data_IF_304862718012
#
_entry.id   IF_304862718012
#
_cell.length_a   1.000
_cell.length_b   1.000
_cell.length_c   1.000
_cell.angle_alpha   90.00
_cell.angle_beta   90.00
_cell.angle_gamma   90.00
#
_symmetry.space_group_name_H-M   'P 1'
#
loop_
_entity.id
_entity.type
_entity.pdbx_description
1 polymer ?
#
# COMPACT_ATOMS: atom_id res chain seq x y z
N UNK A 1 8.19 7.70 -11.28
CA UNK A 1 8.14 6.96 -10.22
C UNK A 1 7.35 5.80 -10.14
N UNK A 2 7.77 4.54 -9.68
CA UNK A 2 7.13 3.17 -9.62
C UNK A 2 7.22 3.44 -7.91
N UNK A 3 5.22 3.12 -7.60
CA UNK A 3 5.33 2.97 -6.35
C UNK A 3 4.65 1.29 -6.03
N UNK A 4 4.85 1.13 -4.89
CA UNK A 4 4.10 -0.40 -4.06
C UNK A 4 3.63 0.50 -2.79
N UNK A 5 2.41 0.04 -2.80
CA UNK A 5 1.33 0.05 -1.79
C UNK A 5 1.24 -1.03 -0.86
N UNK A 6 1.55 -0.97 0.20
CA UNK A 6 1.46 -2.42 0.82
C UNK A 6 0.42 -1.97 1.90
N UNK A 7 -0.59 -2.78 2.08
CA UNK A 7 -1.96 -2.91 2.54
C UNK A 7 -3.27 -1.86 1.90
N UNK A 8 -2.77 -1.87 0.75
CA UNK A 8 -3.87 -0.85 0.15
C UNK A 8 -5.11 -0.77 0.24
N UNK A 9 -5.65 -2.04 0.94
CA UNK A 9 -7.26 -1.85 1.50
C UNK A 9 -8.51 -2.01 -0.22
N UNK A 10 -9.18 -0.69 0.11
CA UNK A 10 -10.07 0.10 -1.18
C UNK A 10 -9.59 0.53 -2.29
N UNK A 11 -8.22 0.78 -1.98
CA UNK A 11 -7.46 1.81 -3.21
C UNK A 11 -7.53 2.78 -3.09
N UNK A 12 -7.44 3.53 -2.19
CA UNK A 12 -7.86 5.13 -2.29
C UNK A 12 -6.57 5.67 -2.49
N UNK A 13 -5.38 5.38 -1.87
CA UNK A 13 -4.38 5.87 -2.31
C UNK A 13 -3.37 5.05 -3.35
N UNK A 14 -3.40 4.08 -3.55
CA UNK A 14 -2.52 3.60 -4.79
C UNK A 14 -3.65 4.07 -6.26
N UNK A 15 -5.04 4.21 -5.89
CA UNK A 15 -5.98 4.60 -7.44
C UNK A 15 -5.15 6.44 -7.61
N UNK A 16 -4.93 7.30 -6.37
CA UNK A 16 -4.76 8.51 -6.44
C UNK A 16 -2.92 8.64 -6.73
N UNK A 17 -2.05 7.55 -6.32
CA UNK A 17 -0.76 7.45 -6.83
C UNK A 17 -0.92 7.68 -8.42
N UNK A 18 -1.53 6.61 -8.99
CA UNK A 18 -1.29 5.92 -10.26
C UNK A 18 -2.32 7.54 -10.97
N UNK A 19 -3.01 8.11 -10.89
CA UNK A 19 -3.63 9.17 -11.07
C UNK A 19 -2.37 10.31 -11.67
N UNK A 20 -1.33 10.26 -10.91
CA UNK A 20 -0.30 11.66 -11.03
C UNK A 20 0.02 11.17 -12.59
N UNK A 21 0.97 12.25 -12.85
CA UNK A 21 1.26 12.34 -14.32
C UNK A 21 2.77 12.17 -14.40
N UNK A 22 3.50 11.65 -12.78
CA UNK A 22 4.60 11.25 -13.38
C UNK A 22 4.52 9.87 -12.46
N UNK A 23 3.31 9.15 -12.22
CA UNK A 23 3.37 7.75 -11.83
C UNK A 23 3.62 6.85 -13.60
N UNK A 24 4.63 6.07 -13.21
CA UNK A 24 4.92 5.14 -14.32
C UNK A 24 4.43 3.59 -13.78
N UNK A 25 4.20 3.29 -12.60
CA UNK A 25 3.25 2.10 -12.32
C UNK A 25 2.94 2.26 -11.03
N UNK A 26 1.86 1.64 -10.57
CA UNK A 26 1.80 1.54 -8.85
C UNK A 26 0.92 -0.24 -8.86
N UNK A 27 1.88 -1.15 -7.96
CA UNK A 27 1.80 -2.06 -7.37
C UNK A 27 1.60 -1.81 -6.11
N UNK A 28 -0.14 -2.40 -5.94
CA UNK A 28 -0.62 -2.34 -4.90
C UNK A 28 -1.28 -3.98 -4.11
N UNK A 29 -0.55 -3.73 -3.19
CA UNK A 29 -0.84 -5.50 -2.42
C UNK A 29 -1.77 -5.69 -1.28
N UNK A 30 -2.66 -6.49 -0.83
CA UNK A 30 -2.94 -6.66 0.08
C UNK A 30 -3.38 -8.15 0.36
N UNK A 31 -3.48 -8.40 1.36
CA UNK A 31 -3.66 -10.19 2.06
C UNK A 31 -5.46 -10.64 1.39
N UNK A 32 -6.11 -9.39 1.67
CA UNK A 32 -7.85 -9.60 1.57
C UNK A 32 -8.44 -9.50 0.12
N UNK A 33 -8.75 -11.07 -0.30
CA UNK A 33 -8.76 -10.84 -1.77
C UNK A 33 -10.46 -10.03 -1.91
N UNK A 34 -11.34 -9.99 -0.96
CA UNK A 34 -12.17 -8.95 -0.81
C UNK A 34 -12.15 -7.60 -0.86
N UNK A 35 -11.06 -7.28 -0.26
CA UNK A 35 -10.91 -5.29 -0.47
C UNK A 35 -10.21 -5.06 -1.93
N UNK A 36 -9.74 -5.69 -2.45
CA UNK A 36 -8.64 -6.06 -3.81
C UNK A 36 -10.10 -6.68 -4.82
N UNK A 37 -11.30 -6.99 -4.74
CA UNK A 37 -12.35 -6.99 -5.62
C UNK A 37 -12.77 -5.65 -5.86
N UNK A 38 -13.44 -5.09 -4.07
CA UNK A 38 -13.85 -3.59 -4.14
C UNK A 38 -12.89 -2.54 -4.82
N UNK A 39 -11.73 -2.39 -4.47
CA UNK A 39 -10.50 -1.46 -5.00
C UNK A 39 -10.54 -1.82 -6.71
N UNK A 40 -10.45 -2.86 -7.29
CA UNK A 40 -10.60 -3.68 -8.63
C UNK A 40 -11.90 -2.64 -8.74
N UNK A 41 -12.69 -2.74 -8.48
CA UNK A 41 -14.26 -2.59 -9.13
C UNK A 41 -14.23 -1.16 -9.14
N UNK A 42 -13.87 -0.44 -8.02
CA UNK A 42 -13.72 0.98 -7.87
C UNK A 42 -12.73 1.58 -8.82
N UNK A 43 -11.41 1.23 -9.16
CA UNK A 43 -10.64 1.66 -10.28
C UNK A 43 -11.32 1.17 -11.75
N UNK A 44 -11.95 0.34 -12.59
CA UNK A 44 -12.63 0.15 -13.32
C UNK A 44 -13.85 1.52 -13.59
N UNK A 45 -14.07 2.04 -12.96
CA UNK A 45 -14.98 2.74 -12.65
C UNK A 45 -14.25 4.74 -13.12
N UNK A 46 -13.16 4.56 -13.00
CA UNK A 46 -11.89 5.39 -12.94
C UNK A 46 -11.62 5.38 -14.17
N UNK A 47 -11.92 6.56 -15.63
CA UNK A 47 -11.34 6.90 -16.59
C UNK A 47 -10.09 6.98 -17.05
N UNK A 48 -9.40 8.06 -15.67
CA UNK A 48 -8.13 8.14 -15.69
C UNK A 48 -7.34 7.30 -15.57
N UNK A 49 -7.06 5.87 -14.67
CA UNK A 49 -6.74 4.86 -14.70
C UNK A 49 -6.84 3.87 -15.97
N UNK A 50 -5.49 3.98 -16.45
CA UNK A 50 -5.13 3.01 -17.65
C UNK A 50 -4.27 1.91 -17.22
N UNK A 51 -5.16 0.53 -17.81
CA UNK A 51 -4.54 -0.42 -17.59
C UNK A 51 -2.52 0.00 -18.52
N UNK A 52 -1.90 -0.88 -18.09
CA UNK A 52 -1.40 -1.36 -17.14
C UNK A 52 -0.81 -1.22 -15.56
N UNK A 53 -1.23 0.33 -15.54
CA UNK A 53 -0.40 1.82 -14.89
C UNK A 53 -0.39 0.75 -12.90
N UNK A 54 -2.11 0.98 -12.88
CA UNK A 54 -2.21 0.20 -11.49
C UNK A 54 -2.47 -1.49 -11.24
N UNK A 55 -1.83 -2.12 -10.23
CA UNK A 55 -1.68 -3.57 -10.56
C UNK A 55 -2.46 -3.81 -9.07
N UNK A 56 -3.16 -4.46 -9.00
CA UNK A 56 -3.78 -4.92 -7.45
C UNK A 56 -3.57 -6.14 -7.38
N UNK A 57 -2.32 -6.79 -6.03
CA UNK A 57 -1.92 -8.38 -6.22
C UNK A 57 -2.71 -8.69 -4.85
N UNK A 58 -3.36 -9.89 -4.62
CA UNK A 58 -3.09 -10.58 -3.66
C UNK A 58 -2.14 -11.53 -2.47
N UNK A 59 -1.12 -10.24 -1.73
CA UNK A 59 -0.39 -10.67 -1.49
C UNK A 59 0.29 -9.49 -0.37
N UNK A 60 0.96 -10.23 0.53
CA UNK A 60 1.99 -9.19 1.66
C UNK A 60 3.27 -9.24 1.41
N UNK A 61 4.09 -8.12 2.05
CA UNK A 61 5.22 -7.91 1.96
C UNK A 61 5.82 -9.26 2.06
N UNK A 62 6.01 -10.25 2.72
CA UNK A 62 6.77 -11.16 2.86
C UNK A 62 6.64 -12.22 2.16
N UNK A 63 5.49 -12.52 1.39
CA UNK A 63 5.64 -13.12 0.20
C UNK A 63 5.90 -12.62 -1.18
N UNK A 64 6.17 -11.51 -1.33
CA UNK A 64 6.74 -10.81 -2.22
C UNK A 64 8.09 -10.91 -2.40
N UNK A 65 8.47 -11.14 -4.29
CA UNK A 65 10.25 -11.53 -4.15
C UNK A 65 10.80 -10.10 -4.14
N UNK A 66 11.93 -10.14 -3.13
CA UNK A 66 12.85 -9.15 -3.06
C UNK A 66 13.56 -8.64 -4.60
N UNK A 67 13.19 -7.53 -5.08
CA UNK A 67 13.75 -7.11 -6.06
C UNK A 67 15.52 -7.55 -6.35
N UNK A 68 15.97 -8.38 -6.66
CA UNK A 68 17.66 -8.48 -7.07
C UNK A 68 18.28 -7.27 -7.17
N UNK A 69 17.93 -6.29 -7.81
CA UNK A 69 18.96 -5.30 -8.11
C UNK A 69 18.06 -3.90 -7.86
N UNK A 70 19.09 -3.12 -7.26
CA UNK A 70 18.30 -1.38 -7.29
C UNK A 70 17.01 -1.19 -8.62
N UNK A 71 17.31 -1.36 -9.43
CA UNK A 71 16.74 -0.65 -10.46
C UNK A 71 15.04 -1.15 -10.52
N UNK A 72 15.31 -2.58 -9.71
CA UNK A 72 14.07 -3.12 -9.93
C UNK A 72 13.07 -2.95 -8.77
N UNK A 73 13.59 -2.21 -7.90
CA UNK A 73 13.08 -1.98 -6.77
C UNK A 73 12.01 0.12 -7.04
N UNK A 74 11.38 0.35 -6.16
CA UNK A 74 10.25 1.20 -6.22
C UNK A 74 10.96 2.41 -5.99
N UNK A 75 10.50 3.52 -6.53
CA UNK A 75 10.79 4.91 -6.15
C UNK A 75 10.04 5.47 -4.71
N UNK A 76 8.82 4.78 -4.75
CA UNK A 76 8.25 5.39 -3.36
C UNK A 76 7.70 3.71 -2.88
N UNK A 77 7.55 3.38 -1.77
CA UNK A 77 7.08 2.79 -0.95
C UNK A 77 6.21 3.35 0.08
N UNK A 78 4.85 2.72 0.24
CA UNK A 78 3.57 3.04 0.62
C UNK A 78 3.56 2.36 1.73
N UNK A 79 3.17 2.17 3.51
CA UNK A 79 1.90 1.68 4.13
C UNK A 79 1.83 2.44 4.96
N UNK A 80 0.33 2.22 4.34
CA UNK A 80 -0.90 3.43 5.33
C UNK A 80 -1.65 2.58 6.09
N UNK A 81 -1.70 2.62 7.74
CA UNK A 81 -2.89 2.20 8.29
C UNK A 81 -2.41 0.53 9.14
N UNK A 82 -1.19 -0.24 8.70
CA UNK A 82 -1.08 -1.49 8.43
C UNK A 82 0.13 -1.24 9.62
N UNK A 83 1.05 -0.80 9.58
CA UNK A 83 1.62 -0.97 11.37
C UNK A 83 1.16 -1.03 12.73
N UNK A 84 0.11 -0.91 12.57
CA UNK A 84 -1.16 -0.93 14.17
C UNK A 84 -1.70 -2.44 14.28
N UNK A 85 -1.29 -3.06 13.08
CA UNK A 85 -1.54 -4.39 13.01
C UNK A 85 -0.69 -5.75 13.09
N UNK A 86 0.66 -4.81 12.65
CA UNK A 86 1.67 -5.54 12.70
C UNK A 86 2.70 -6.15 14.06
N UNK A 87 2.74 -7.50 14.77
CA UNK A 87 3.12 -7.84 15.44
C UNK A 87 4.78 -6.83 15.83
N UNK A 88 5.55 -6.99 14.96
CA UNK A 88 6.66 -6.15 15.18
C UNK A 88 7.09 -5.12 14.15
N UNK A 89 6.32 -3.71 14.24
CA UNK A 89 6.76 -2.66 13.95
C UNK A 89 8.46 -2.44 12.59
N UNK A 90 8.87 -2.25 13.69
CA UNK A 90 10.69 -2.08 13.55
C UNK A 90 10.91 -3.59 12.29
N UNK A 91 10.49 -5.18 12.60
CA UNK A 91 10.87 -5.78 11.55
C UNK A 91 10.47 -5.94 10.32
N UNK A 92 8.71 -5.72 10.39
CA UNK A 92 8.05 -5.39 8.98
C UNK A 92 8.74 -3.78 8.27
N UNK A 93 9.04 -2.96 8.92
CA UNK A 93 9.77 -2.05 8.21
C UNK A 93 11.50 -2.37 7.35
N UNK A 94 11.90 -3.13 8.14
CA UNK A 94 13.09 -3.69 7.66
C UNK A 94 12.74 -4.81 6.64
N UNK A 95 11.70 -5.54 6.46
CA UNK A 95 11.27 -6.06 5.34
C UNK A 95 11.02 -5.33 3.85
N UNK A 96 10.62 -3.86 4.60
CA UNK A 96 10.20 -3.19 3.55
C UNK A 96 11.09 -2.47 2.70
N UNK A 97 12.60 -2.39 3.78
CA UNK A 97 13.34 -1.31 2.86
C UNK A 97 14.11 -2.25 2.11
N UNK A 98 14.32 -3.50 1.60
CA UNK A 98 14.67 -3.79 0.25
C UNK A 98 13.91 -3.66 -0.97
N UNK A 99 12.77 -3.08 -0.84
CA UNK A 99 12.00 -2.86 -2.46
C UNK A 99 12.37 -1.62 -2.50
N UNK A 100 12.57 -0.64 -1.48
CA UNK A 100 12.78 0.74 -1.75
C UNK A 100 14.10 0.91 -2.58
N UNK A 101 14.02 2.18 -3.73
CA UNK A 101 15.72 2.28 -4.05
C UNK A 101 16.46 2.99 -3.42
N UNK A 102 17.59 2.84 -3.12
CA UNK A 102 18.71 3.79 -2.96
C UNK A 102 18.07 5.12 -3.04
N UNK A 103 18.10 6.01 -2.39
CA UNK A 103 17.40 7.85 -2.39
C UNK A 103 15.87 8.10 -2.62
N UNK A 104 15.24 6.67 -2.65
CA UNK A 104 13.90 6.55 -2.32
C UNK A 104 12.95 6.83 -1.16
N UNK A 105 11.52 6.59 -1.35
CA UNK A 105 11.16 7.12 -0.20
C UNK A 105 10.25 5.79 0.31
N UNK A 106 10.48 5.49 1.63
CA UNK A 106 9.59 4.39 2.49
C UNK A 106 8.60 5.82 2.91
N UNK A 107 7.58 5.52 3.14
CA UNK A 107 6.31 6.71 3.47
C UNK A 107 5.22 5.78 4.43
N UNK A 108 5.12 6.22 5.28
CA UNK A 108 3.75 5.22 6.71
C UNK A 108 2.98 6.58 7.08
N UNK A 109 1.68 5.98 7.89
CA UNK A 109 0.99 6.86 8.32
C UNK A 109 0.54 5.42 8.93
N UNK A 110 0.40 5.72 10.80
CA UNK A 110 -0.80 5.06 11.35
C UNK A 110 -1.69 5.44 12.38
N UNK A 111 -2.95 5.17 12.79
CA UNK A 111 -3.72 6.00 13.52
C UNK A 111 -3.00 6.58 14.85
N UNK A 112 -3.70 7.85 14.94
CA UNK A 112 -3.06 8.65 15.88
C UNK A 112 -3.61 8.08 17.15
N UNK A 113 -2.77 7.80 18.30
CA UNK A 113 -3.26 7.40 19.83
C UNK A 113 -3.48 8.27 20.60
N UNK A 114 -4.70 9.08 20.00
CA UNK A 114 -5.85 9.89 20.78
C UNK A 114 -6.64 9.03 21.09
N UNK A 115 -7.11 9.50 22.37
CA UNK A 115 -8.51 8.66 22.90
C UNK A 115 -9.84 8.32 22.05
N UNK A 116 -9.58 9.51 21.25
CA UNK A 116 -10.71 9.48 20.46
C UNK A 116 -10.75 8.52 19.36
N UNK A 117 -9.35 8.12 18.74
CA UNK A 117 -9.21 7.19 17.85
C UNK A 117 -9.38 6.04 18.44
N UNK A 118 -9.13 5.48 19.41
CA UNK A 118 -9.38 4.05 20.17
C UNK A 118 -10.78 3.92 20.36
N UNK A 119 -12.17 4.82 20.73
CA UNK A 119 -12.87 4.80 20.99
C UNK A 119 -13.87 4.56 19.57
N UNK A 120 -13.54 5.08 18.53
CA UNK A 120 -14.17 5.26 17.73
C UNK A 120 -13.96 4.13 16.82
N UNK A 121 -12.38 3.65 16.87
CA UNK A 121 -11.78 2.51 16.18
C UNK A 121 -12.43 1.12 16.21
N UNK A 122 -12.41 1.01 17.97
CA UNK A 122 -12.70 -0.54 18.52
C UNK A 122 -14.00 -0.44 18.74
N UNK A 123 -14.79 0.52 19.32
CA UNK A 123 -16.35 0.66 19.77
C UNK A 123 -17.71 0.82 18.42
N UNK A 124 -16.68 1.13 17.17
CA UNK A 124 -17.61 1.69 16.43
C UNK A 124 -17.27 1.59 14.88
N UNK A 125 -16.55 0.51 14.75
CA UNK A 125 -16.17 -0.39 13.57
C UNK A 125 -16.46 -2.04 13.63
N UNK A 126 -16.33 -2.42 15.19
CA UNK A 126 -16.43 -3.87 14.77
C UNK A 126 -17.68 -4.42 15.44
N UNK A 127 -18.98 -3.43 15.08
CA UNK A 127 -20.07 -3.82 15.06
C UNK A 127 -20.61 -4.04 13.28
#
# INVERSE_FOLDING_TARGET
>A
ARYLDVGCGGGIFAESAARLPTTASVTAIDPSPEVLAIARAHARRDPALRPPQLTYLPATIETLPVPATPADRFDVVSVFEVVEHVDSPAEFLARCAPFVKPGGWLVGSTIARTWVSWLTTNFLAED
#
